data_IF_888621452849
#
_entry.id   IF_888621452849
#
_cell.length_a   1.000
_cell.length_b   1.000
_cell.length_c   1.000
_cell.angle_alpha   90.00
_cell.angle_beta   90.00
_cell.angle_gamma   90.00
#
_symmetry.space_group_name_H-M   'P 1'
#
loop_
_entity.id
_entity.type
_entity.pdbx_description
1 polymer ?
#
# COMPACT_ATOMS: atom_id res chain seq x y z
N UNK A 1 2.64 97.01 31.73
CA UNK A 1 3.82 98.16 30.94
C UNK A 1 4.82 96.98 30.56
N UNK A 2 5.81 97.73 29.41
CA UNK A 2 6.96 96.65 29.21
C UNK A 2 7.85 97.39 29.65
N UNK A 3 8.87 96.18 30.55
CA UNK A 3 9.88 96.02 29.71
C UNK A 3 11.04 95.07 30.30
N UNK A 4 12.01 94.89 30.81
CA UNK A 4 12.69 94.76 29.42
C UNK A 4 14.21 94.05 29.76
N UNK A 5 15.05 92.61 28.84
CA UNK A 5 16.06 92.53 28.38
C UNK A 5 17.12 91.88 29.14
N UNK A 6 18.28 91.42 29.39
CA UNK A 6 18.95 90.69 28.12
C UNK A 6 19.48 89.19 29.09
N UNK A 7 19.72 87.99 28.23
CA UNK A 7 20.99 87.28 27.60
C UNK A 7 22.18 86.80 28.77
N UNK A 8 22.91 86.19 29.11
CA UNK A 8 23.63 85.33 28.39
C UNK A 8 24.07 83.72 28.05
N UNK A 9 24.62 83.43 27.07
CA UNK A 9 25.47 81.86 26.59
C UNK A 9 26.01 82.06 27.75
N UNK A 10 26.67 80.55 28.20
CA UNK A 10 26.77 79.42 26.27
C UNK A 10 26.73 77.73 26.98
N UNK A 11 26.16 77.07 25.81
CA UNK A 11 26.51 75.80 25.85
C UNK A 11 26.65 74.41 26.78
N UNK A 12 26.55 73.28 25.88
CA UNK A 12 26.98 71.78 26.34
C UNK A 12 26.45 70.84 24.61
N UNK A 13 28.29 71.06 24.23
CA UNK A 13 28.44 70.30 23.67
C UNK A 13 27.30 68.82 22.60
N UNK A 14 27.31 69.14 21.60
CA UNK A 14 26.55 67.93 20.65
C UNK A 14 27.60 66.26 21.12
N UNK A 15 26.35 65.56 21.42
CA UNK A 15 26.75 64.20 21.61
C UNK A 15 25.90 63.78 20.38
N UNK A 16 26.54 63.62 18.77
CA UNK A 16 26.05 63.05 17.69
C UNK A 16 25.48 60.85 17.66
N UNK A 17 24.80 61.30 18.12
CA UNK A 17 24.13 60.21 17.72
C UNK A 17 24.32 59.37 16.25
N UNK A 18 24.49 58.81 16.11
CA UNK A 18 24.27 57.86 14.88
C UNK A 18 23.32 57.12 14.94
N UNK A 19 22.12 57.52 14.55
CA UNK A 19 20.64 56.54 14.16
C UNK A 19 21.71 55.89 12.91
N UNK A 20 21.73 54.43 12.96
CA UNK A 20 21.87 53.94 11.60
C UNK A 20 20.53 53.71 11.01
N UNK A 21 20.09 54.44 10.39
CA UNK A 21 18.57 53.85 9.61
C UNK A 21 19.29 52.29 8.80
N UNK A 22 18.35 51.69 9.36
CA UNK A 22 18.48 50.19 8.79
C UNK A 22 17.17 50.41 7.78
N UNK A 23 18.10 50.45 6.60
CA UNK A 23 17.26 50.64 5.15
C UNK A 23 17.29 49.25 4.64
N UNK A 24 15.92 49.10 5.12
CA UNK A 24 15.45 47.73 4.98
C UNK A 24 15.06 47.60 3.18
N UNK A 25 15.79 46.38 2.87
CA UNK A 25 15.85 46.75 1.46
C UNK A 25 14.64 46.33 0.90
N UNK A 26 13.97 47.04 0.37
CA UNK A 26 12.94 47.28 -0.51
C UNK A 26 12.75 45.96 -1.70
N UNK A 27 12.26 45.20 -1.37
CA UNK A 27 12.23 44.09 -2.55
C UNK A 27 11.24 44.83 -3.67
N UNK A 28 11.78 44.21 -5.00
CA UNK A 28 11.18 44.76 -6.04
C UNK A 28 10.01 43.64 -6.29
N UNK A 29 8.82 44.25 -6.39
CA UNK A 29 7.49 43.33 -6.58
C UNK A 29 7.61 42.17 -7.41
N UNK A 30 8.45 42.12 -8.07
CA UNK A 30 8.63 40.74 -9.09
C UNK A 30 9.36 39.06 -7.62
N UNK A 31 10.43 39.99 -6.87
CA UNK A 31 11.21 39.17 -6.10
C UNK A 31 9.87 38.36 -5.16
N UNK A 32 9.36 39.46 -4.79
CA UNK A 32 7.96 39.20 -4.02
C UNK A 32 7.01 37.72 -4.73
N UNK A 33 6.77 37.80 -5.86
CA UNK A 33 6.48 36.94 -6.37
C UNK A 33 6.68 35.79 -6.86
N UNK A 34 7.89 35.83 -6.99
CA UNK A 34 8.97 34.69 -7.11
C UNK A 34 9.02 33.63 -5.43
N UNK A 35 9.05 34.85 -4.88
CA UNK A 35 9.29 34.03 -3.39
C UNK A 35 7.85 33.53 -3.10
N UNK A 36 6.54 33.92 -3.24
CA UNK A 36 5.40 33.92 -3.02
C UNK A 36 5.05 32.36 -3.73
N UNK A 37 5.49 32.28 -4.96
CA UNK A 37 5.27 31.01 -6.05
C UNK A 37 6.18 30.05 -5.57
N UNK A 38 7.32 29.90 -4.56
CA UNK A 38 8.65 29.16 -4.14
C UNK A 38 7.87 28.57 -3.40
N UNK A 39 7.67 29.55 -1.74
CA UNK A 39 6.42 29.38 -0.49
C UNK A 39 5.71 28.27 -1.02
N UNK A 40 4.57 29.50 -2.00
CA UNK A 40 3.34 27.72 -1.96
C UNK A 40 3.62 26.73 -2.98
N UNK A 41 4.90 26.53 -3.74
CA UNK A 41 5.84 25.31 -4.11
C UNK A 41 5.60 24.42 -3.04
N UNK A 42 6.52 24.82 -2.14
CA UNK A 42 6.92 24.30 -1.24
C UNK A 42 5.60 23.72 0.08
N UNK A 43 4.77 24.62 0.23
CA UNK A 43 4.07 24.08 1.17
C UNK A 43 2.78 23.42 0.50
N UNK A 44 2.88 23.14 -0.73
CA UNK A 44 2.07 22.10 -1.66
C UNK A 44 2.84 20.68 -1.02
N UNK A 45 4.18 20.83 -1.37
CA UNK A 45 4.66 19.69 -1.60
C UNK A 45 4.75 19.18 -0.21
N UNK A 46 4.86 19.75 0.82
CA UNK A 46 4.85 19.35 2.76
C UNK A 46 3.84 19.22 2.53
N UNK A 47 2.32 19.88 2.49
CA UNK A 47 0.93 19.14 2.37
C UNK A 47 0.60 17.90 1.62
N UNK A 48 0.99 17.28 0.44
CA UNK A 48 0.87 16.47 -0.48
C UNK A 48 2.04 15.15 0.38
N UNK A 49 3.10 15.58 0.76
CA UNK A 49 3.54 14.79 1.70
C UNK A 49 3.06 14.02 2.93
N UNK A 50 2.40 15.04 3.89
CA UNK A 50 1.62 14.76 4.85
C UNK A 50 0.00 13.99 4.71
N UNK A 51 -0.60 14.57 3.43
CA UNK A 51 -1.58 14.22 3.43
C UNK A 51 -2.04 12.58 2.52
N UNK A 52 -0.84 12.41 1.70
CA UNK A 52 -0.82 11.64 0.46
C UNK A 52 0.36 10.71 0.68
N UNK A 53 1.13 10.81 1.17
CA UNK A 53 2.72 10.31 1.09
C UNK A 53 3.06 9.15 2.54
N UNK A 54 2.79 9.72 3.84
CA UNK A 54 2.98 9.58 4.96
C UNK A 54 2.63 8.14 4.96
N UNK A 55 3.34 6.95 5.39
CA UNK A 55 2.44 6.08 6.23
C UNK A 55 1.42 5.91 7.59
N UNK A 56 0.46 5.48 7.12
CA UNK A 56 -0.32 5.50 8.48
C UNK A 56 -0.66 3.59 8.70
N UNK A 57 0.04 3.95 10.26
CA UNK A 57 -0.50 1.92 10.69
C UNK A 57 -1.93 2.62 11.80
N UNK A 58 -2.53 1.21 11.35
CA UNK A 58 -4.37 1.48 11.86
C UNK A 58 -4.61 0.15 12.76
N UNK A 59 -4.61 0.83 14.21
CA UNK A 59 -5.18 0.14 15.10
C UNK A 59 -6.79 -0.37 14.36
N UNK A 60 -6.23 -2.21 14.76
CA UNK A 60 -7.23 -3.17 14.36
C UNK A 60 -6.97 -4.70 14.42
N UNK A 61 -8.20 -5.67 14.67
CA UNK A 61 -7.30 -6.91 14.82
C UNK A 61 -8.22 -7.13 15.83
N UNK A 62 -9.73 -7.94 15.20
CA UNK A 62 -10.13 -8.95 16.44
C UNK A 62 -10.04 -10.12 15.83
N UNK A 63 -9.90 -10.90 16.73
CA UNK A 63 -9.29 -12.41 16.38
C UNK A 63 -11.07 -13.23 16.27
N UNK A 64 -11.35 -14.21 15.21
CA UNK A 64 -12.84 -14.30 14.99
C UNK A 64 -12.43 -15.51 15.14
N UNK A 65 -11.32 -16.60 15.07
CA UNK A 65 -11.31 -17.78 15.23
C UNK A 65 -11.68 -18.17 17.04
N UNK A 66 -13.16 -19.23 17.11
CA UNK A 66 -13.27 -19.21 18.26
C UNK A 66 -14.77 -18.74 18.62
N UNK A 67 -15.24 -17.43 17.99
CA UNK A 67 -16.83 -17.01 17.78
C UNK A 67 -17.60 -17.95 17.47
N UNK A 68 -18.76 -18.38 18.17
CA UNK A 68 -19.82 -19.21 17.70
C UNK A 68 -20.03 -19.07 16.31
N UNK A 69 -20.24 -19.87 15.54
CA UNK A 69 -21.01 -19.83 14.12
C UNK A 69 -21.95 -18.61 14.01
N UNK A 70 -22.82 -17.99 13.36
CA UNK A 70 -23.53 -17.70 13.05
C UNK A 70 -23.91 -18.98 12.27
N UNK A 71 -25.65 -19.22 12.32
CA UNK A 71 -26.34 -19.94 11.95
C UNK A 71 -26.29 -20.06 10.09
N UNK A 72 -25.34 -20.50 9.66
CA UNK A 72 -24.94 -20.53 8.14
C UNK A 72 -26.19 -21.24 7.45
N UNK A 73 -26.23 -21.00 6.25
CA UNK A 73 -27.28 -21.04 5.39
C UNK A 73 -27.10 -22.50 4.83
N UNK A 74 -28.51 -23.31 5.35
CA UNK A 74 -28.32 -24.89 5.33
C UNK A 74 -27.73 -25.57 3.81
N UNK A 75 -26.39 -25.76 4.10
CA UNK A 75 -25.88 -26.66 2.99
C UNK A 75 -26.92 -28.20 3.16
N UNK A 76 -27.08 -28.36 1.94
CA UNK A 76 -27.98 -29.40 1.03
C UNK A 76 -26.81 -30.58 2.30
N UNK A 77 -28.07 -31.79 2.77
CA UNK A 77 -26.97 -32.75 3.55
C UNK A 77 -26.34 -33.86 3.10
N UNK A 78 -25.60 -33.40 1.83
CA UNK A 78 -24.52 -34.46 0.95
C UNK A 78 -23.86 -33.77 0.58
N UNK A 79 -22.04 -33.87 0.92
CA UNK A 79 -21.33 -33.42 0.77
C UNK A 79 -20.78 -34.89 0.00
N UNK A 80 -21.24 -34.48 -1.31
CA UNK A 80 -20.04 -35.35 -2.44
C UNK A 80 -18.87 -35.35 -2.08
N UNK A 81 -18.61 -36.72 -2.13
CA UNK A 81 -16.95 -36.64 -1.36
C UNK A 81 -16.52 -35.82 -1.97
N UNK A 82 -15.09 -35.59 -1.46
CA UNK A 82 -13.92 -34.53 -1.91
C UNK A 82 -13.65 -35.38 -3.33
N UNK A 83 -14.09 -34.69 -4.17
CA UNK A 83 -13.26 -35.27 -5.51
C UNK A 83 -11.70 -35.13 -5.29
N UNK A 84 -10.59 -36.04 -5.60
CA UNK A 84 -9.68 -35.84 -5.48
C UNK A 84 -8.82 -34.83 -5.72
N UNK A 85 -8.69 -33.75 -5.47
CA UNK A 85 -7.66 -32.83 -6.73
C UNK A 85 -6.90 -33.49 -7.42
N UNK A 86 -6.95 -33.48 -8.60
CA UNK A 86 -6.37 -33.96 -9.51
C UNK A 86 -4.60 -33.82 -9.21
N UNK A 87 -3.91 -35.08 -9.53
CA UNK A 87 -2.58 -35.25 -9.28
C UNK A 87 -2.21 -34.42 -10.85
N UNK A 88 -0.92 -33.79 -10.38
CA UNK A 88 -0.19 -33.01 -11.20
C UNK A 88 -0.10 -34.28 -12.32
N UNK A 89 -0.51 -33.45 -13.41
CA UNK A 89 -0.24 -34.02 -14.92
C UNK A 89 -0.92 -35.36 -15.15
N UNK A 90 -2.06 -35.48 -15.78
CA UNK A 90 -2.54 -35.99 -16.99
C UNK A 90 -2.74 -34.51 -18.11
N UNK A 91 -1.89 -34.97 -19.16
CA UNK A 91 -1.61 -33.60 -20.25
C UNK A 91 -2.61 -33.36 -20.56
N UNK A 92 -3.41 -32.51 -20.15
CA UNK A 92 -4.57 -31.86 -20.08
C UNK A 92 -4.95 -31.21 -21.57
N UNK A 93 -5.87 -32.27 -22.27
CA UNK A 93 -6.08 -31.92 -24.10
C UNK A 93 -6.86 -30.83 -23.67
N UNK A 94 -8.00 -30.23 -22.67
CA UNK A 94 -8.72 -29.33 -22.93
C UNK A 94 -7.90 -27.46 -22.65
N UNK A 95 -6.76 -27.66 -23.41
CA UNK A 95 -6.38 -26.07 -23.48
C UNK A 95 -5.98 -26.39 -24.81
N UNK A 96 -5.86 -27.53 -25.68
CA UNK A 96 -5.28 -27.56 -26.95
C UNK A 96 -5.64 -27.04 -28.36
N UNK A 97 -6.47 -26.26 -27.80
CA UNK A 97 -6.73 -25.88 -29.41
C UNK A 97 -6.58 -23.89 -29.39
N UNK A 98 -4.71 -23.43 -28.67
CA UNK A 98 -4.72 -22.04 -28.97
C UNK A 98 -4.13 -22.01 -29.97
N UNK A 99 -4.12 -20.80 -31.47
CA UNK A 99 -3.55 -20.94 -32.46
C UNK A 99 -1.85 -20.48 -32.43
N UNK A 100 -1.67 -20.38 -31.08
CA UNK A 100 -0.37 -19.85 -30.55
C UNK A 100 0.92 -20.31 -30.30
N UNK A 101 1.76 -21.06 -30.79
CA UNK A 101 2.93 -21.74 -30.12
C UNK A 101 3.02 -21.81 -28.46
N UNK A 102 3.13 -22.75 -27.87
CA UNK A 102 2.98 -22.80 -26.50
C UNK A 102 4.31 -23.28 -25.79
N UNK A 103 4.78 -22.92 -25.10
CA UNK A 103 6.24 -23.25 -24.50
C UNK A 103 6.15 -23.55 -23.14
N UNK A 104 6.47 -24.22 -22.21
CA UNK A 104 6.20 -25.02 -20.71
C UNK A 104 7.62 -25.85 -20.36
N UNK A 105 8.25 -24.76 -19.65
CA UNK A 105 9.50 -25.57 -18.76
C UNK A 105 9.06 -25.20 -17.56
N UNK A 106 9.56 -26.09 -16.86
CA UNK A 106 9.27 -26.70 -14.80
C UNK A 106 10.39 -25.86 -14.99
N UNK A 107 10.70 -25.00 -13.80
CA UNK A 107 11.90 -24.09 -12.93
C UNK A 107 12.25 -24.23 -11.95
N UNK A 108 10.79 -24.72 -10.95
CA UNK A 108 11.53 -25.12 -9.98
C UNK A 108 10.34 -25.89 -9.42
N UNK A 109 10.59 -26.88 -8.19
CA UNK A 109 9.99 -27.52 -7.32
C UNK A 109 10.23 -28.09 -5.86
N UNK A 110 9.30 -27.84 -4.98
CA UNK A 110 9.11 -27.90 -3.74
C UNK A 110 9.07 -28.96 -3.38
N UNK A 111 9.39 -29.31 -2.53
CA UNK A 111 7.94 -30.56 -1.24
C UNK A 111 8.66 -30.63 -0.27
N UNK A 112 7.87 -30.72 0.99
CA UNK A 112 8.06 -31.28 2.53
C UNK A 112 6.54 -32.38 2.72
N UNK A 113 6.59 -32.66 3.80
CA UNK A 113 5.31 -32.85 4.66
C UNK A 113 4.22 -32.80 4.77
N UNK A 114 3.94 -31.30 4.33
CA UNK A 114 2.62 -30.53 4.75
C UNK A 114 2.30 -29.34 3.33
N UNK A 115 3.13 -29.39 2.35
CA UNK A 115 3.13 -29.03 1.40
C UNK A 115 4.17 -29.15 -0.24
N UNK A 116 3.41 -28.87 -1.43
CA UNK A 116 3.99 -28.93 -2.49
C UNK A 116 3.97 -28.04 -3.49
N UNK A 117 4.79 -27.78 -3.93
CA UNK A 117 4.88 -26.80 -5.22
C UNK A 117 5.64 -26.90 -5.78
N UNK A 118 5.00 -26.43 -7.80
CA UNK A 118 5.58 -26.96 -8.90
C UNK A 118 5.61 -25.59 -9.67
N UNK A 119 6.72 -24.68 -9.55
CA UNK A 119 6.41 -23.29 -10.83
C UNK A 119 7.23 -23.26 -12.16
N UNK A 120 6.42 -23.12 -13.11
CA UNK A 120 6.45 -23.06 -14.57
C UNK A 120 6.38 -21.81 -15.11
N UNK A 121 7.08 -21.65 -16.24
CA UNK A 121 7.36 -20.88 -17.15
C UNK A 121 6.57 -21.31 -18.40
N UNK A 122 5.71 -20.22 -18.73
CA UNK A 122 4.63 -20.28 -20.27
C UNK A 122 5.04 -19.48 -21.16
N UNK A 123 5.47 -19.82 -22.30
CA UNK A 123 5.59 -18.31 -23.42
C UNK A 123 4.28 -18.95 -24.58
N UNK A 124 3.61 -17.85 -24.49
CA UNK A 124 3.21 -18.37 -26.04
C UNK A 124 2.99 -16.61 -27.49
N UNK A 125 3.10 -17.63 -28.70
CA UNK A 125 2.93 -16.93 -29.40
C UNK A 125 4.91 -15.91 -29.51
N UNK A 126 4.91 -15.13 -30.59
CA UNK A 126 5.80 -14.61 -30.91
C UNK A 126 6.17 -13.55 -31.44
N UNK A 127 7.36 -12.83 -31.73
CA UNK A 127 7.38 -11.57 -32.23
C UNK A 127 7.30 -10.30 -31.02
N UNK A 128 6.46 -9.19 -31.33
CA UNK A 128 5.81 -8.45 -30.81
C UNK A 128 4.57 -8.72 -29.79
N UNK A 129 3.97 -10.08 -30.06
CA UNK A 129 2.74 -10.64 -29.62
C UNK A 129 3.51 -11.99 -28.46
N UNK A 130 4.34 -12.21 -28.11
CA UNK A 130 5.19 -13.02 -27.06
C UNK A 130 4.84 -12.70 -25.88
N UNK A 131 3.68 -13.68 -24.92
CA UNK A 131 3.25 -13.30 -23.77
C UNK A 131 4.07 -14.19 -22.56
N UNK A 132 5.02 -13.86 -21.26
CA UNK A 132 5.31 -14.52 -21.03
C UNK A 132 4.54 -14.80 -19.29
N UNK A 133 4.17 -15.47 -18.78
CA UNK A 133 3.79 -16.15 -17.49
C UNK A 133 4.38 -16.97 -16.59
N UNK A 134 3.88 -16.91 -15.44
CA UNK A 134 3.93 -18.10 -14.64
C UNK A 134 3.36 -18.71 -13.62
N UNK A 135 2.97 -19.95 -13.55
CA UNK A 135 2.25 -20.33 -13.50
C UNK A 135 2.68 -21.80 -11.85
N UNK A 136 1.91 -21.58 -10.41
CA UNK A 136 2.50 -22.31 -9.34
C UNK A 136 1.36 -22.90 -9.17
N UNK A 137 1.81 -24.72 -9.08
CA UNK A 137 0.43 -25.33 -8.64
C UNK A 137 1.19 -25.61 -6.95
N UNK A 138 -0.02 -25.18 -6.55
CA UNK A 138 0.24 -25.07 -4.90
C UNK A 138 -0.47 -26.11 -4.31
N UNK A 139 -0.15 -27.92 -3.60
CA UNK A 139 -0.95 -28.28 -2.93
C UNK A 139 -0.46 -28.02 -1.15
N UNK A 140 -1.38 -28.50 -0.31
CA UNK A 140 -1.23 -28.10 1.05
C UNK A 140 -2.15 -28.89 1.75
N UNK A 141 -1.63 -29.75 2.96
CA UNK A 141 -2.47 -30.72 3.75
C UNK A 141 -3.47 -29.93 4.86
N UNK A 142 -3.18 -28.43 4.58
CA UNK A 142 -3.91 -27.75 5.27
C UNK A 142 -3.97 -26.21 5.09
N UNK A 143 -5.53 -25.57 5.15
CA UNK A 143 -5.58 -24.37 4.85
C UNK A 143 -4.37 -23.76 5.97
N UNK A 144 -4.41 -23.97 6.92
CA UNK A 144 -3.33 -23.09 7.84
C UNK A 144 -1.97 -22.57 7.19
N UNK A 145 -1.57 -23.48 6.36
CA UNK A 145 -0.31 -23.45 5.62
C UNK A 145 -0.15 -21.88 4.79
N UNK A 146 -1.49 -21.47 3.85
CA UNK A 146 -1.83 -20.51 3.29
C UNK A 146 -1.76 -19.02 4.58
N UNK A 147 -0.88 -18.16 4.01
CA UNK A 147 -0.64 -17.48 5.19
C UNK A 147 -0.75 -15.66 4.21
N UNK A 148 -1.08 -14.91 5.25
CA UNK A 148 -1.35 -13.56 4.55
C UNK A 148 -0.31 -12.49 5.21
N UNK A 149 0.82 -11.78 5.01
CA UNK A 149 1.41 -10.86 5.38
C UNK A 149 1.06 -9.14 5.15
N UNK A 150 1.52 -8.69 5.85
CA UNK A 150 1.61 -7.03 5.18
C UNK A 150 2.82 -6.30 5.55
N UNK A 151 3.21 -5.63 4.67
CA UNK A 151 4.01 -4.53 4.52
C UNK A 151 4.81 -4.45 5.83
N UNK A 152 5.65 -4.72 6.27
CA UNK A 152 6.18 -4.34 7.25
C UNK A 152 5.44 -4.74 8.81
N UNK A 153 5.10 -5.66 8.42
CA UNK A 153 3.99 -7.15 9.71
C UNK A 153 2.71 -5.84 9.54
N UNK A 154 2.46 -4.59 9.38
CA UNK A 154 1.63 -3.77 10.16
C UNK A 154 0.47 -4.01 8.86
N UNK A 155 -0.72 -3.45 9.92
CA UNK A 155 -2.01 -3.32 9.17
C UNK A 155 -2.03 -1.55 9.12
N UNK A 156 -2.33 -1.04 7.83
CA UNK A 156 -2.37 0.16 7.75
C UNK A 156 -2.51 1.01 6.21
N UNK A 157 -2.54 2.51 6.56
CA UNK A 157 -2.63 2.73 4.55
C UNK A 157 -1.20 3.46 4.43
N UNK A 158 -0.97 3.37 3.01
CA UNK A 158 0.41 3.61 2.50
C UNK A 158 1.97 3.07 2.54
N UNK A 159 1.85 1.92 3.34
CA UNK A 159 3.22 0.96 3.91
C UNK A 159 3.08 0.46 2.73
N UNK A 160 4.49 0.00 2.67
CA UNK A 160 4.97 -0.54 1.05
C UNK A 160 6.37 -1.32 1.57
N UNK A 161 6.64 -2.51 0.97
CA UNK A 161 8.17 -3.34 1.07
C UNK A 161 8.42 -3.93 -0.01
N UNK A 162 9.38 -4.71 -0.35
CA UNK A 162 9.48 -5.32 -1.36
C UNK A 162 8.79 -6.77 -0.73
N UNK A 163 8.33 -7.92 -1.84
CA UNK A 163 7.56 -8.66 -1.99
C UNK A 163 8.52 -10.18 -0.87
N UNK A 164 9.96 -9.69 -1.76
CA UNK A 164 11.34 -11.03 -0.99
C UNK A 164 11.10 -10.15 0.50
N UNK A 165 11.87 -8.79 0.77
CA UNK A 165 11.72 -9.00 2.20
C UNK A 165 10.78 -9.53 2.52
N UNK A 166 9.39 -9.44 2.54
CA UNK A 166 7.80 -10.09 3.29
C UNK A 166 8.42 -11.65 3.19
N UNK A 167 8.59 -12.01 2.46
CA UNK A 167 9.01 -13.35 2.16
C UNK A 167 9.85 -13.93 3.16
N UNK A 168 11.05 -13.33 3.21
CA UNK A 168 11.93 -13.86 4.14
C UNK A 168 11.43 -13.57 5.50
N UNK A 169 11.36 -12.15 5.59
CA UNK A 169 10.24 -12.17 7.32
C UNK A 169 9.38 -13.23 7.92
N UNK A 170 8.73 -14.13 6.92
CA UNK A 170 7.69 -14.94 6.91
C UNK A 170 8.21 -16.32 7.02
N UNK A 171 9.22 -16.77 7.05
CA UNK A 171 10.00 -18.21 6.06
C UNK A 171 8.91 -18.84 4.46
N UNK A 172 8.89 -17.78 4.19
CA UNK A 172 7.78 -17.90 2.62
C UNK A 172 8.65 -19.09 1.65
N UNK A 173 7.90 -19.81 1.47
CA UNK A 173 8.57 -20.94 0.38
C UNK A 173 7.99 -20.33 -1.16
N UNK A 174 6.39 -19.71 -0.98
CA UNK A 174 6.22 -19.11 -2.35
C UNK A 174 5.31 -17.75 -1.50
N UNK A 175 5.45 -16.59 -2.31
CA UNK A 175 5.13 -15.23 -2.06
C UNK A 175 4.89 -14.76 -3.20
N UNK A 176 3.81 -14.10 -3.38
CA UNK A 176 2.76 -12.96 -4.33
C UNK A 176 2.46 -11.97 -3.89
N UNK A 177 2.21 -11.12 -4.57
CA UNK A 177 1.77 -9.70 -4.22
C UNK A 177 0.01 -10.15 -4.08
N UNK A 178 -0.41 -9.20 -3.01
CA UNK A 178 -2.29 -9.56 -2.27
C UNK A 178 -2.99 -8.58 -3.26
N UNK A 179 -4.00 -8.54 -2.59
CA UNK A 179 -4.79 -7.37 -2.58
C UNK A 179 -4.47 -5.56 -2.55
N UNK A 180 -5.23 -4.77 -3.07
CA UNK A 180 -4.75 -3.60 -2.94
C UNK A 180 -5.59 -2.67 -2.00
N UNK A 181 -5.80 -3.20 -0.41
CA UNK A 181 -6.36 -2.63 0.72
C UNK A 181 -6.13 -1.59 0.97
N UNK A 182 -5.05 -1.10 0.96
CA UNK A 182 -4.52 -0.01 1.51
C UNK A 182 -4.75 1.30 0.64
N UNK A 183 -5.72 1.37 -0.21
CA UNK A 183 -6.29 2.30 -0.86
C UNK A 183 -7.49 2.63 -1.70
N UNK A 184 -8.36 1.77 -0.40
CA UNK A 184 -9.60 2.25 -0.39
C UNK A 184 -9.91 2.07 1.66
N UNK A 185 -10.61 3.10 2.13
CA UNK A 185 -11.55 2.61 3.22
C UNK A 185 -12.49 1.76 3.50
N UNK A 186 -13.12 1.62 2.44
CA UNK A 186 -13.94 0.32 2.04
C UNK A 186 -13.44 -0.78 1.67
N UNK A 187 -14.31 -1.92 1.97
CA UNK A 187 -14.35 -3.42 1.75
C UNK A 187 -13.64 -3.87 2.66
N UNK A 188 -13.88 -5.21 2.47
CA UNK A 188 -13.83 -6.85 4.32
C UNK A 188 -12.33 -6.97 4.05
N UNK A 189 -11.02 -6.60 5.18
CA UNK A 189 -10.33 -7.46 5.39
C UNK A 189 -9.68 -7.98 6.58
N UNK A 190 -9.53 -9.19 6.70
CA UNK A 190 -9.60 -10.41 7.06
C UNK A 190 -8.10 -10.88 7.16
N UNK A 191 -7.60 -11.12 7.64
CA UNK A 191 -6.37 -12.00 7.20
C UNK A 191 -5.43 -12.77 8.21
N UNK A 192 -4.85 -14.13 7.97
CA UNK A 192 -4.94 -15.15 9.32
C UNK A 192 -6.02 -15.17 10.22
N UNK A 193 -6.86 -15.13 9.83
CA UNK A 193 -8.22 -15.32 11.31
C UNK A 193 -8.59 -14.18 12.43
N UNK A 194 -8.01 -12.86 11.92
CA UNK A 194 -8.29 -11.61 11.99
C UNK A 194 -9.18 -10.55 11.78
N UNK A 195 -10.15 -10.18 11.88
CA UNK A 195 -11.04 -9.13 11.50
C UNK A 195 -10.30 -7.84 11.64
N UNK A 196 -9.62 -7.00 10.67
CA UNK A 196 -9.60 -5.54 10.72
C UNK A 196 -10.84 -4.70 9.84
N UNK A 197 -11.64 -5.34 9.46
CA UNK A 197 -12.43 -3.93 8.26
C UNK A 197 -13.61 -4.87 8.01
N UNK A 198 -14.63 -3.87 7.66
CA UNK A 198 -16.06 -4.37 7.28
C UNK A 198 -16.84 -2.97 6.78
N UNK A 199 -16.43 -1.95 6.25
CA UNK A 199 -16.45 -1.00 6.01
C UNK A 199 -17.31 -1.17 4.31
N UNK A 200 -18.74 -1.50 4.29
CA UNK A 200 -19.29 -1.34 3.66
C UNK A 200 -19.52 -0.11 2.88
N UNK A 201 -19.83 0.74 1.60
CA UNK A 201 -20.50 1.54 1.07
C UNK A 201 -22.23 1.54 1.98
N UNK A 202 -22.62 2.61 2.38
CA UNK A 202 -23.93 2.66 2.49
C UNK A 202 -24.46 3.46 1.08
N UNK A 203 -24.47 2.73 0.49
CA UNK A 203 -25.25 2.46 -0.82
C UNK A 203 -25.87 0.83 -1.02
N UNK A 204 -27.11 0.21 -1.44
CA UNK A 204 -27.73 -0.98 -1.40
C UNK A 204 -27.38 -1.53 -2.55
N UNK A 205 -26.85 -2.87 -2.53
CA UNK A 205 -26.20 -3.73 -3.22
C UNK A 205 -24.90 -4.11 -3.44
N UNK A 206 -24.51 -5.27 -1.88
CA UNK A 206 -23.53 -6.20 -2.43
C UNK A 206 -23.09 -6.96 -2.91
N UNK A 207 -22.28 -6.43 -4.03
CA UNK A 207 -21.68 -7.79 -4.86
C UNK A 207 -20.43 -8.42 -4.31
N UNK A 208 -20.57 -10.04 -3.84
CA UNK A 208 -20.17 -10.48 -3.39
C UNK A 208 -18.78 -11.48 -4.31
N UNK A 209 -17.86 -11.15 -4.46
CA UNK A 209 -16.75 -12.33 -5.50
C UNK A 209 -15.65 -12.96 -4.31
N UNK A 210 -15.90 -14.03 -4.10
CA UNK A 210 -15.14 -15.18 -3.24
C UNK A 210 -14.63 -15.53 -4.56
N UNK A 211 -12.97 -15.14 -4.30
CA UNK A 211 -11.74 -16.09 -5.14
C UNK A 211 -11.36 -16.69 -4.10
N UNK A 212 -10.74 -18.04 -3.82
CA UNK A 212 -10.55 -18.85 -2.95
C UNK A 212 -9.00 -19.74 -3.65
N UNK A 213 -8.33 -19.26 -2.99
CA UNK A 213 -6.99 -19.87 -3.46
C UNK A 213 -6.40 -20.17 -1.68
#
# INVERSE_FOLDING_TARGET
MKSIIEEEYEQPTHKKSQNSEDKGKRMPIWQILIIDFLAAGILINVFAFFHHVLPRTLDGGVNIIGRKPIPTFGLPANPSMPVSTPRPYEESKRYSESPYTRQVDLIESFKNENSEVYLRKVVIGSGKNKITYYVADVFVNSVMSLKTAFARGKYGMNIKDDILDIAEDNDAILAISGDYYTNNDIGVVIRNGVYYRANTRKMTYAFFILMAL
#
